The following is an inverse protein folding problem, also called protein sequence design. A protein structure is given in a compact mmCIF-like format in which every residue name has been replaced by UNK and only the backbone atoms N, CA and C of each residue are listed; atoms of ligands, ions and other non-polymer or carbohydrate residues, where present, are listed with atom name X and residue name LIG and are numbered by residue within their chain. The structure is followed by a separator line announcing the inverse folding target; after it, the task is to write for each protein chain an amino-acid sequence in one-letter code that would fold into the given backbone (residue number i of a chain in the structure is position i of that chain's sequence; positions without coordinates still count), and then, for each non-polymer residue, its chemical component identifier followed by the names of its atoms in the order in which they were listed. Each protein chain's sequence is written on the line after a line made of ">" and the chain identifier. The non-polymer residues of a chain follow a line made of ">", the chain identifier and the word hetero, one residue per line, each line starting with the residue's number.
data_IF_761560025341
#
_entry.id   IF_761560025341
#
_cell.length_a   1.000
_cell.length_b   1.000
_cell.length_c   1.000
_cell.angle_alpha   90.00
_cell.angle_beta   90.00
_cell.angle_gamma   90.00
#
_symmetry.space_group_name_H-M   'P 1'
#
loop_
_entity.id
_entity.type
_entity.pdbx_description
1 polymer ?
#
# COMPACT_ATOMS: atom_id res chain seq x y z
N UNK A 1 -14.30 -49.47 -48.16
CA UNK A 1 -14.84 -47.82 -47.30
C UNK A 1 -15.20 -48.29 -45.78
N UNK A 2 -15.92 -48.83 -45.15
CA UNK A 2 -15.88 -48.88 -43.54
C UNK A 2 -14.50 -48.64 -42.94
N UNK A 3 -13.67 -49.45 -43.66
CA UNK A 3 -12.38 -48.73 -42.94
C UNK A 3 -11.23 -47.78 -43.58
N UNK A 4 -11.71 -47.28 -44.10
CA UNK A 4 -10.81 -45.82 -44.80
C UNK A 4 -11.76 -44.62 -43.65
N UNK A 5 -13.26 -44.73 -43.60
CA UNK A 5 -13.79 -43.75 -42.92
C UNK A 5 -13.40 -44.10 -41.20
N UNK A 6 -12.92 -45.19 -40.80
CA UNK A 6 -12.07 -45.25 -39.26
C UNK A 6 -10.63 -44.71 -39.36
N UNK A 7 -9.89 -45.11 -40.09
CA UNK A 7 -8.60 -44.30 -40.34
C UNK A 7 -8.63 -42.80 -40.39
N UNK A 8 -9.71 -41.87 -41.15
CA UNK A 8 -9.95 -40.53 -40.94
C UNK A 8 -10.50 -40.19 -39.62
N UNK A 9 -11.01 -40.98 -38.61
CA UNK A 9 -11.73 -40.67 -37.34
C UNK A 9 -10.74 -40.68 -36.59
N UNK A 10 -10.03 -41.61 -36.33
CA UNK A 10 -8.72 -42.06 -35.46
C UNK A 10 -7.49 -40.48 -36.00
N UNK A 11 -7.36 -40.43 -37.22
CA UNK A 11 -6.03 -39.20 -37.48
C UNK A 11 -6.43 -38.07 -37.13
N UNK A 12 -8.02 -37.53 -37.28
CA UNK A 12 -9.32 -36.43 -36.86
C UNK A 12 -8.58 -36.63 -35.62
N UNK A 13 -9.18 -37.88 -34.43
CA UNK A 13 -8.81 -37.53 -33.04
C UNK A 13 -7.49 -37.20 -32.07
N UNK A 14 -6.96 -37.66 -33.31
CA UNK A 14 -5.26 -37.75 -32.70
C UNK A 14 -4.66 -35.95 -33.14
N UNK A 15 -5.66 -35.67 -34.50
CA UNK A 15 -5.23 -33.98 -34.14
C UNK A 15 -5.36 -32.80 -33.46
N UNK A 16 -6.89 -33.88 -32.57
CA UNK A 16 -7.49 -32.46 -31.97
C UNK A 16 -6.97 -32.49 -30.67
N UNK A 17 -5.89 -33.61 -30.02
CA UNK A 17 -5.06 -34.02 -28.80
C UNK A 17 -3.57 -33.26 -28.68
N UNK A 18 -3.15 -32.39 -30.01
CA UNK A 18 -2.12 -31.83 -30.16
C UNK A 18 -2.36 -30.18 -29.98
N UNK A 19 -3.86 -29.81 -29.75
CA UNK A 19 -3.93 -28.53 -29.34
C UNK A 19 -4.21 -27.78 -27.99
N UNK A 20 -2.70 -28.32 -27.61
CA UNK A 20 -3.31 -27.67 -26.09
C UNK A 20 -1.97 -26.95 -25.96
N UNK A 21 -2.87 -25.90 -25.42
CA UNK A 21 -2.75 -24.27 -25.44
C UNK A 21 -1.37 -23.89 -24.83
N UNK A 22 -0.52 -23.09 -25.51
CA UNK A 22 0.83 -23.49 -24.78
C UNK A 22 0.43 -22.46 -23.32
N UNK A 23 1.52 -23.05 -22.80
CA UNK A 23 1.12 -22.25 -20.86
C UNK A 23 1.71 -21.11 -20.86
N UNK A 24 2.58 -20.30 -21.93
CA UNK A 24 2.44 -19.38 -22.12
C UNK A 24 1.54 -18.26 -22.41
N UNK A 25 -0.07 -18.64 -22.97
CA UNK A 25 -1.01 -17.92 -23.21
C UNK A 25 -1.92 -17.97 -21.91
N UNK A 26 -1.61 -19.27 -20.42
CA UNK A 26 -1.87 -18.70 -19.23
C UNK A 26 -0.74 -17.96 -18.44
N UNK A 27 0.09 -17.71 -18.70
CA UNK A 27 1.03 -16.35 -17.76
C UNK A 27 0.79 -15.05 -18.31
N UNK A 28 -0.77 -14.61 -18.19
CA UNK A 28 -1.34 -13.30 -18.54
C UNK A 28 -0.47 -12.11 -17.50
N UNK A 29 0.72 -11.80 -17.67
CA UNK A 29 1.07 -10.38 -17.23
C UNK A 29 -0.18 -9.21 -17.40
N UNK A 30 -0.36 -9.04 -16.17
CA UNK A 30 -1.36 -8.12 -16.02
C UNK A 30 -0.92 -6.56 -16.86
N UNK A 31 -1.78 -6.31 -17.83
CA UNK A 31 -0.94 -4.73 -18.61
C UNK A 31 -1.19 -3.65 -17.75
N UNK A 32 -2.07 -3.21 -16.22
CA UNK A 32 -1.96 -2.60 -15.80
C UNK A 32 -1.36 -2.89 -14.55
N UNK A 33 -1.13 -3.88 -14.34
CA UNK A 33 -0.02 -3.96 -13.06
C UNK A 33 1.18 -4.83 -13.42
N UNK A 34 2.48 -4.25 -12.65
CA UNK A 34 3.78 -4.83 -12.75
C UNK A 34 4.15 -6.27 -11.80
N UNK A 35 4.27 -7.28 -12.96
CA UNK A 35 4.38 -8.76 -12.39
C UNK A 35 5.10 -8.85 -11.32
N UNK A 36 5.34 -9.43 -10.51
CA UNK A 36 5.80 -9.19 -9.03
C UNK A 36 7.25 -9.63 -9.49
N UNK A 37 7.52 -10.28 -10.06
CA UNK A 37 8.97 -11.18 -10.44
C UNK A 37 9.99 -9.80 -11.42
N UNK A 38 11.27 -9.93 -10.78
CA UNK A 38 12.40 -9.14 -11.08
C UNK A 38 11.99 -7.68 -10.25
N UNK A 39 11.12 -7.02 -9.66
CA UNK A 39 10.60 -5.71 -9.40
C UNK A 39 11.99 -5.35 -7.79
N UNK A 40 12.16 -6.07 -7.54
CA UNK A 40 13.32 -5.65 -6.71
C UNK A 40 14.76 -6.59 -7.02
N UNK A 41 14.91 -6.74 -7.75
CA UNK A 41 16.22 -7.48 -8.39
C UNK A 41 17.78 -6.95 -7.72
N UNK A 42 16.98 -5.15 -8.54
CA UNK A 42 18.17 -4.51 -8.63
C UNK A 42 17.79 -2.70 -8.38
N UNK A 43 18.49 -1.84 -7.68
CA UNK A 43 18.27 -1.02 -7.13
C UNK A 43 17.57 -0.19 -8.37
N UNK A 44 17.42 -0.38 -9.72
CA UNK A 44 17.16 0.36 -11.19
C UNK A 44 15.97 -0.01 -10.64
N UNK A 45 15.28 -1.63 -10.56
CA UNK A 45 14.51 -1.93 -10.96
C UNK A 45 13.40 -1.53 -9.56
N UNK A 46 13.86 -1.39 -8.61
CA UNK A 46 13.25 -1.08 -7.39
C UNK A 46 12.83 0.46 -7.10
N UNK A 47 12.68 1.32 -8.02
CA UNK A 47 12.91 2.49 -8.37
C UNK A 47 11.48 2.64 -8.80
N UNK A 48 11.29 1.66 -9.79
CA UNK A 48 9.74 1.61 -10.20
C UNK A 48 8.61 1.75 -8.98
N UNK A 49 8.74 0.17 -8.00
CA UNK A 49 8.10 0.62 -7.10
C UNK A 49 7.81 1.09 -5.85
N UNK A 50 9.10 1.95 -5.81
CA UNK A 50 9.26 2.95 -5.07
C UNK A 50 8.81 4.81 -5.50
N UNK A 51 8.82 4.52 -6.72
CA UNK A 51 7.97 5.88 -7.15
C UNK A 51 6.50 5.45 -7.39
N UNK A 52 6.11 4.26 -7.51
CA UNK A 52 5.02 3.75 -7.60
C UNK A 52 4.18 4.32 -5.93
N UNK A 53 4.92 3.95 -4.99
CA UNK A 53 4.40 4.32 -3.40
C UNK A 53 4.50 5.99 -4.06
N UNK A 54 5.23 6.89 -4.11
CA UNK A 54 5.23 8.63 -3.65
C UNK A 54 4.49 8.60 -4.96
N UNK A 55 3.75 7.89 -6.38
CA UNK A 55 2.87 8.25 -6.88
C UNK A 55 1.56 8.35 -6.21
N UNK A 56 0.97 6.84 -5.67
CA UNK A 56 -0.25 7.07 -5.05
C UNK A 56 -0.69 7.80 -4.09
N UNK A 57 0.93 8.60 -3.11
CA UNK A 57 0.88 9.66 -1.92
C UNK A 57 0.15 10.85 -2.43
N UNK A 58 -0.07 11.37 -3.85
CA UNK A 58 -1.03 12.20 -4.61
C UNK A 58 -1.86 11.95 -5.96
N UNK A 59 -2.18 10.61 -5.82
CA UNK A 59 -2.91 10.50 -6.93
C UNK A 59 -4.33 10.26 -6.18
N UNK A 60 -4.87 10.44 -6.75
CA UNK A 60 -6.72 10.62 -6.43
C UNK A 60 -7.55 8.93 -6.74
N UNK A 61 -8.29 8.79 -5.67
CA UNK A 61 -9.14 7.80 -5.84
C UNK A 61 -9.03 6.14 -5.78
N UNK A 62 -7.88 5.99 -5.35
CA UNK A 62 -6.70 4.26 -5.44
C UNK A 62 -7.27 3.88 -4.03
N UNK A 63 -7.74 4.04 -3.02
CA UNK A 63 -7.74 3.61 -1.29
C UNK A 63 -9.52 3.56 -1.20
N UNK A 64 -10.23 4.32 -1.94
CA UNK A 64 -11.26 3.99 -1.27
C UNK A 64 -12.90 4.13 -2.61
N UNK A 65 -13.71 3.55 -2.23
CA UNK A 65 -14.94 3.09 -3.16
C UNK A 65 -15.83 4.38 -3.70
N UNK A 66 -15.57 5.76 -3.02
CA UNK A 66 -16.56 6.50 -3.81
C UNK A 66 -15.62 7.86 -2.64
N UNK A 67 -16.56 9.48 -3.10
CA UNK A 67 -16.03 10.22 -2.29
C UNK A 67 -14.24 10.51 -3.11
N UNK A 68 -14.53 10.15 -4.13
CA UNK A 68 -12.80 10.29 -4.60
C UNK A 68 -12.39 11.95 -4.31
N UNK A 69 -13.27 12.65 -4.69
CA UNK A 69 -12.77 14.05 -4.81
C UNK A 69 -12.00 14.86 -3.44
N UNK A 70 -12.27 13.70 -2.51
CA UNK A 70 -11.39 14.37 -1.52
C UNK A 70 -10.25 12.74 -0.94
N UNK A 71 -10.18 12.34 -1.68
CA UNK A 71 -9.16 11.31 -1.28
C UNK A 71 -8.05 11.54 -2.13
N UNK A 72 -7.15 12.01 -2.58
CA UNK A 72 -5.87 12.45 -3.18
C UNK A 72 -4.72 12.83 -2.32
N UNK A 73 -4.62 11.60 -1.26
CA UNK A 73 -2.87 11.62 -0.29
C UNK A 73 -3.14 12.21 0.25
N UNK A 74 -1.80 12.72 0.50
CA UNK A 74 -0.97 13.11 1.91
C UNK A 74 -1.69 14.68 1.49
N UNK A 75 -1.94 15.84 0.71
CA UNK A 75 -2.77 16.73 0.94
C UNK A 75 -4.23 16.73 1.31
N UNK A 76 -4.82 15.38 1.29
CA UNK A 76 -6.12 15.79 1.57
C UNK A 76 -6.26 15.39 3.10
N UNK A 77 -4.94 14.74 3.91
CA UNK A 77 -5.09 14.18 4.77
C UNK A 77 -4.62 15.64 5.46
N UNK A 78 -3.36 16.32 5.53
CA UNK A 78 -3.29 17.47 5.81
C UNK A 78 -4.62 18.62 5.90
N UNK A 79 -5.19 19.06 4.92
CA UNK A 79 -6.45 19.67 4.60
C UNK A 79 -7.48 19.13 5.38
N UNK A 80 -7.58 18.18 5.88
CA UNK A 80 -8.99 17.41 6.73
C UNK A 80 -8.31 17.64 8.46
N UNK A 81 -6.99 17.87 8.75
CA UNK A 81 -6.57 18.17 9.98
C UNK A 81 -7.16 19.63 10.38
N UNK A 82 -6.44 20.57 9.18
CA UNK A 82 -6.94 22.18 9.17
C UNK A 82 -8.28 22.52 9.24
N UNK A 83 -8.90 21.47 8.94
CA UNK A 83 -10.28 21.98 8.92
C UNK A 83 -10.55 21.49 10.36
N UNK A 84 -10.09 20.63 10.61
CA UNK A 84 -10.65 19.84 12.08
C UNK A 84 -9.82 20.72 13.28
N UNK A 85 -9.05 21.76 13.13
CA UNK A 85 -8.57 22.40 13.89
C UNK A 85 -9.84 23.62 14.47
N UNK A 86 -9.47 24.60 15.06
CA UNK A 86 -10.10 25.84 15.87
C UNK A 86 -10.01 27.18 14.11
N UNK A 87 -9.28 27.05 13.61
CA UNK A 87 -8.58 28.04 13.12
C UNK A 87 -9.64 28.22 11.74
N UNK A 88 -10.03 27.57 11.28
CA UNK A 88 -10.68 27.16 10.05
C UNK A 88 -12.04 27.17 10.04
N UNK A 89 -12.79 27.83 9.79
CA UNK A 89 -14.43 27.90 9.71
C UNK A 89 -15.22 28.15 8.57
N UNK A 90 -15.40 26.87 7.81
CA UNK A 90 -16.51 26.89 6.95
C UNK A 90 -18.44 27.22 7.22
N UNK A 91 -18.41 28.41 6.85
CA UNK A 91 -19.37 29.31 7.18
C UNK A 91 -20.91 28.29 6.04
N UNK A 92 -21.05 27.54 5.35
CA UNK A 92 -21.90 26.34 5.02
C UNK A 92 -20.85 24.97 4.33
N UNK A 93 -21.76 24.19 3.86
CA UNK A 93 -21.39 22.82 3.26
C UNK A 93 -21.18 23.00 1.76
N UNK A 94 -21.20 23.61 1.10
CA UNK A 94 -20.84 24.31 -0.22
C UNK A 94 -21.29 22.84 -0.96
N UNK A 95 -20.13 22.24 -1.73
CA UNK A 95 -19.55 21.26 -2.87
C UNK A 95 -19.57 19.76 -1.62
N UNK A 96 -19.60 20.28 -0.04
CA UNK A 96 -19.44 19.10 0.86
C UNK A 96 -18.38 18.40 0.61
N UNK A 97 -16.90 19.53 0.73
CA UNK A 97 -15.77 18.91 0.45
C UNK A 97 -15.45 19.39 2.32
N UNK A 98 -14.84 18.12 2.61
CA UNK A 98 -14.25 17.71 4.07
C UNK A 98 -15.00 18.71 5.13
N UNK A 99 -16.34 18.76 4.86
CA UNK A 99 -17.34 19.53 5.66
C UNK A 99 -17.93 18.97 6.77
N UNK A 100 -17.78 17.41 6.64
CA UNK A 100 -17.78 16.35 7.55
C UNK A 100 -16.78 16.97 8.22
N UNK A 101 -15.73 16.57 8.21
CA UNK A 101 -14.44 16.47 8.81
C UNK A 101 -14.41 17.96 9.81
N UNK A 102 -14.65 18.76 9.49
CA UNK A 102 -14.75 20.20 9.48
C UNK A 102 -16.11 20.04 11.13
N UNK A 103 -16.82 19.70 10.73
CA UNK A 103 -18.20 19.50 11.43
C UNK A 103 -18.06 18.26 13.01
N UNK A 104 -17.04 17.49 12.50
CA UNK A 104 -16.62 16.54 12.94
C UNK A 104 -17.93 15.44 13.04
N UNK A 105 -18.63 15.56 11.83
CA UNK A 105 -19.38 14.53 11.80
C UNK A 105 -19.22 13.37 10.73
N UNK A 106 -17.98 12.02 11.35
CA UNK A 106 -17.36 11.37 10.51
C UNK A 106 -17.48 9.96 11.50
N UNK A 107 -17.72 10.07 12.84
CA UNK A 107 -17.56 8.62 14.19
C UNK A 107 -18.72 7.78 13.41
N UNK A 108 -20.29 8.06 12.80
CA UNK A 108 -20.63 7.21 12.33
C UNK A 108 -20.57 6.37 11.04
N UNK A 109 -19.51 6.86 10.40
CA UNK A 109 -18.57 6.31 8.71
C UNK A 109 -17.55 5.58 9.12
N UNK A 110 -16.90 5.06 10.54
CA UNK A 110 -15.79 4.17 10.62
C UNK A 110 -15.87 3.02 9.78
N UNK A 111 -16.76 2.58 9.01
CA UNK A 111 -16.56 1.39 8.37
C UNK A 111 -16.50 1.29 7.12
N UNK A 112 -16.97 2.59 6.50
CA UNK A 112 -17.24 3.43 5.32
C UNK A 112 -16.42 3.21 4.02
N UNK A 113 -16.06 2.29 3.35
CA UNK A 113 -15.43 2.55 2.07
C UNK A 113 -15.13 3.45 1.37
N UNK A 114 -16.18 4.41 1.57
CA UNK A 114 -16.30 5.56 0.88
C UNK A 114 -16.00 6.91 1.80
N UNK A 115 -15.10 7.05 2.92
CA UNK A 115 -14.94 7.85 3.94
C UNK A 115 -13.47 7.96 4.05
N UNK A 116 -13.25 9.00 4.76
CA UNK A 116 -11.57 9.06 5.24
C UNK A 116 -11.01 8.54 6.03
N UNK A 117 -12.16 7.74 7.30
CA UNK A 117 -11.24 6.67 7.83
C UNK A 117 -10.59 5.66 7.25
N UNK A 118 -10.92 4.99 6.22
CA UNK A 118 -11.07 4.08 5.83
C UNK A 118 -9.93 4.23 4.59
N UNK A 119 -10.27 5.48 4.03
CA UNK A 119 -8.58 5.99 3.25
C UNK A 119 -7.49 6.26 3.89
N UNK A 120 -7.65 6.96 5.07
CA UNK A 120 -5.98 7.23 5.60
C UNK A 120 -5.73 5.90 5.91
N UNK A 121 -6.69 4.92 6.76
CA UNK A 121 -5.94 3.33 6.88
C UNK A 121 -5.50 2.55 6.00
N UNK A 122 -6.08 2.46 5.05
CA UNK A 122 -5.73 1.47 3.56
C UNK A 122 -4.84 2.40 3.21
N UNK A 123 -4.47 3.43 2.56
CA UNK A 123 -3.78 3.97 2.30
C UNK A 123 -2.11 3.41 3.09
N UNK A 124 -2.50 4.80 4.15
CA UNK A 124 -1.16 4.08 5.17
C UNK A 124 -0.42 2.71 4.93
N UNK A 125 -1.52 1.78 5.52
CA UNK A 125 -1.21 0.09 5.48
C UNK A 125 -0.76 -0.09 4.38
N UNK A 126 -1.32 0.14 3.06
CA UNK A 126 -0.63 -0.01 1.62
C UNK A 126 0.79 0.69 1.39
N UNK A 127 1.04 1.54 2.12
CA UNK A 127 2.22 2.54 1.82
C UNK A 127 3.52 1.38 2.69
N UNK A 128 3.34 1.08 3.77
CA UNK A 128 3.87 0.22 4.88
C UNK A 128 3.76 -1.40 3.93
N UNK A 129 3.34 -1.56 3.34
CA UNK A 129 2.87 -3.28 2.83
C UNK A 129 3.98 -3.14 1.39
N UNK A 130 3.77 -1.79 0.68
CA UNK A 130 4.48 -1.73 -0.22
C UNK A 130 6.04 -1.77 0.30
N UNK A 131 6.86 -0.97 1.29
CA UNK A 131 7.97 -0.55 2.12
C UNK A 131 8.18 -1.52 2.15
N UNK A 132 7.70 -2.97 3.13
CA UNK A 132 7.84 -4.03 3.97
C UNK A 132 9.01 -4.44 2.21
N UNK A 133 7.97 -4.71 1.23
CA UNK A 133 8.29 -5.25 0.08
C UNK A 133 9.78 -4.83 -0.34
N UNK A 134 10.02 -3.89 -0.58
CA UNK A 134 11.77 -3.10 -0.74
C UNK A 134 12.44 -3.35 0.24
N UNK A 135 12.03 -2.92 1.86
CA UNK A 135 13.35 -3.78 2.56
C UNK A 135 13.62 -4.70 3.06
N UNK A 136 12.50 -5.86 2.57
CA UNK A 136 12.91 -7.14 2.45
C UNK A 136 13.83 -7.50 1.80
N UNK A 137 14.26 -6.74 0.54
CA UNK A 137 14.66 -7.36 -0.87
C UNK A 137 16.76 -7.02 -0.26
N UNK A 138 16.51 -5.93 0.94
CA UNK A 138 17.98 -5.16 1.47
C UNK A 138 19.07 -6.43 1.17
N UNK A 139 19.32 -7.05 1.44
CA UNK A 139 20.39 -8.50 1.35
C UNK A 139 20.58 -8.92 0.18
N UNK A 140 19.56 -9.27 -0.95
CA UNK A 140 19.80 -9.63 -2.21
C UNK A 140 19.47 -8.52 -3.17
N UNK A 141 19.14 -7.20 -3.14
CA UNK A 141 19.53 -6.37 -4.35
C UNK A 141 20.37 -5.86 -4.98
N UNK A 142 20.48 -6.08 -6.26
CA UNK A 142 21.64 -5.81 -6.78
C UNK A 142 21.93 -4.47 -6.92
N UNK A 143 23.52 -3.90 -6.98
CA UNK A 143 23.76 -3.01 -7.57
C UNK A 143 24.54 -1.98 -6.76
N UNK A 144 25.16 -0.81 -7.01
CA UNK A 144 26.29 -0.05 -6.48
C UNK A 144 25.49 -0.27 -4.78
N UNK A 145 26.70 -0.01 -3.82
CA UNK A 145 25.70 -0.17 -2.16
C UNK A 145 25.29 1.67 -2.46
N UNK A 146 25.57 1.87 -2.58
CA UNK A 146 24.84 3.42 -2.78
C UNK A 146 23.22 3.65 -3.20
N UNK A 147 23.32 3.11 -4.26
CA UNK A 147 21.71 3.03 -5.27
C UNK A 147 20.96 2.10 -4.56
N UNK A 148 21.36 0.93 -3.35
CA UNK A 148 20.81 0.08 -2.97
C UNK A 148 20.42 0.98 -1.55
N UNK A 149 21.39 1.36 -0.83
CA UNK A 149 21.11 2.00 0.30
C UNK A 149 20.32 3.51 0.16
N UNK A 150 20.22 3.88 -1.21
CA UNK A 150 19.54 5.00 -1.53
C UNK A 150 17.72 4.67 -1.26
N UNK A 151 17.52 3.29 -2.15
CA UNK A 151 16.33 2.61 -2.15
C UNK A 151 15.81 2.05 -0.90
N UNK A 152 16.62 1.26 0.21
CA UNK A 152 16.22 0.57 1.06
C UNK A 152 15.76 1.70 2.10
N UNK A 153 16.93 2.97 1.92
CA UNK A 153 16.75 4.13 2.98
C UNK A 153 15.57 4.93 2.85
N UNK A 154 15.01 4.70 1.76
CA UNK A 154 13.50 5.16 1.00
C UNK A 154 12.55 4.53 1.85
N UNK A 155 12.77 3.21 1.82
CA UNK A 155 11.79 2.26 2.43
C UNK A 155 11.79 2.22 3.78
N UNK A 156 12.07 2.37 4.24
CA UNK A 156 12.14 2.50 6.13
C UNK A 156 11.83 3.80 5.98
N UNK A 157 12.08 5.20 5.52
CA UNK A 157 11.58 6.26 5.86
C UNK A 157 10.44 6.33 5.76
N UNK A 158 9.43 6.22 4.52
CA UNK A 158 8.11 5.79 4.06
C UNK A 158 7.66 4.95 5.49
N UNK A 159 8.09 3.91 6.07
CA UNK A 159 7.54 2.85 6.78
C UNK A 159 7.11 3.50 7.88
N UNK A 160 8.08 4.41 8.47
CA UNK A 160 8.24 5.30 9.40
C UNK A 160 7.30 6.84 9.25
N UNK A 161 7.38 7.01 8.55
CA UNK A 161 5.97 8.31 8.17
C UNK A 161 4.61 7.83 8.25
N UNK A 162 4.29 6.29 7.59
CA UNK A 162 3.16 6.15 7.35
C UNK A 162 3.03 5.45 8.72
N UNK A 163 3.60 4.70 9.46
CA UNK A 163 3.45 4.17 11.23
C UNK A 163 2.69 6.09 12.23
N UNK A 164 4.12 6.85 11.96
CA UNK A 164 3.84 8.27 12.34
C UNK A 164 2.46 8.72 12.07
N UNK A 165 1.76 8.72 10.82
CA UNK A 165 0.50 9.39 10.68
C UNK A 165 -0.56 8.68 10.76
N UNK A 166 -0.50 6.98 10.84
CA UNK A 166 -1.51 6.47 11.55
C UNK A 166 -1.73 6.19 13.21
N UNK A 167 -0.33 6.69 13.80
CA UNK A 167 -0.67 6.72 15.28
C UNK A 167 -1.11 7.77 15.75
N UNK A 168 -1.19 8.72 15.01
CA UNK A 168 -1.18 10.00 14.67
C UNK A 168 -3.15 10.49 14.74
N UNK A 169 -3.36 9.62 14.07
CA UNK A 169 -5.25 9.68 13.26
C UNK A 169 -5.87 8.38 14.44
N UNK A 170 -5.31 7.46 14.34
CA UNK A 170 -5.98 6.37 15.37
C UNK A 170 -5.75 6.13 16.12
N UNK A 171 -4.86 6.87 17.64
CA UNK A 171 -4.56 6.57 18.50
C UNK A 171 -4.66 8.05 19.49
N UNK A 172 -4.31 8.11 20.84
CA UNK A 172 -4.14 8.95 21.40
C UNK A 172 -3.10 9.28 21.66
N UNK A 173 -2.99 10.91 22.10
CA UNK A 173 -1.16 11.58 22.18
C UNK A 173 -0.62 10.49 23.52
N UNK A 174 0.69 10.32 22.51
CA UNK A 174 1.59 9.60 22.99
C UNK A 174 1.84 9.53 24.45
N UNK A 175 1.65 11.07 25.36
CA UNK A 175 2.00 11.40 26.96
C UNK A 175 0.86 10.82 27.51
N UNK A 176 0.88 10.02 28.40
CA UNK A 176 -0.07 9.56 29.17
C UNK A 176 -0.85 8.02 28.81
N UNK A 177 -0.81 7.51 27.35
CA UNK A 177 -1.25 6.61 26.85
C UNK A 177 -0.14 5.78 26.17
N UNK A 178 1.36 6.04 26.92
CA UNK A 178 1.67 4.74 26.42
C UNK A 178 1.68 3.37 26.70
N UNK A 179 1.06 2.69 26.92
CA UNK A 179 0.18 0.99 27.09
C UNK A 179 -0.91 1.30 26.65
N UNK A 180 -1.78 2.44 25.96
CA UNK A 180 -3.19 2.22 25.52
C UNK A 180 -2.68 1.39 24.12
N UNK A 181 -3.66 1.15 23.48
CA UNK A 181 -3.16 0.45 22.43
C UNK A 181 -3.49 1.63 21.10
N UNK A 182 -2.72 0.93 20.40
CA UNK A 182 -2.11 1.66 18.81
C UNK A 182 -2.38 1.59 18.07
N UNK A 183 -1.66 0.83 16.82
CA UNK A 183 -2.38 0.75 15.81
C UNK A 183 -1.44 -0.70 15.81
N UNK A 184 -1.68 -1.97 14.41
CA UNK A 184 -0.89 -3.00 14.39
C UNK A 184 0.42 -2.69 13.59
N UNK A 185 1.30 -3.40 13.95
CA UNK A 185 2.76 -3.58 13.35
C UNK A 185 3.22 -4.53 12.39
N UNK A 186 3.37 -4.02 11.34
CA UNK A 186 3.66 -5.54 9.85
C UNK A 186 5.02 -4.90 9.35
N UNK A 187 5.93 -5.81 9.67
CA UNK A 187 7.62 -5.29 9.21
C UNK A 187 7.66 -6.11 8.52
N UNK A 188 7.16 -7.00 7.95
CA UNK A 188 7.43 -8.05 6.73
C UNK A 188 6.42 -8.09 5.27
N UNK A 189 6.61 -8.29 4.46
CA UNK A 189 5.80 -8.74 3.37
C UNK A 189 4.55 -9.22 3.92
N UNK A 190 3.72 -8.49 2.78
CA UNK A 190 2.52 -9.86 3.34
C UNK A 190 2.14 -10.65 2.49
N UNK A 191 1.85 -11.82 2.53
CA UNK A 191 1.49 -12.90 1.20
C UNK A 191 0.03 -13.61 1.39
N UNK A 192 -0.56 -14.25 0.37
CA UNK A 192 -1.96 -14.78 0.67
C UNK A 192 -1.89 -15.72 1.84
N UNK A 193 -2.24 -15.19 2.97
CA UNK A 193 -2.90 -15.98 4.11
C UNK A 193 -2.03 -15.41 5.15
N UNK A 194 -1.67 -14.39 5.14
CA UNK A 194 -0.94 -13.04 6.08
C UNK A 194 -2.45 -12.78 7.03
N UNK A 195 -1.80 -13.46 8.18
CA UNK A 195 -2.92 -13.11 9.11
C UNK A 195 -2.98 -12.09 9.70
N UNK A 196 -3.69 -11.42 10.31
CA UNK A 196 -3.73 -9.84 10.98
C UNK A 196 -3.20 -9.97 12.34
N UNK A 197 -2.61 -8.66 12.98
CA UNK A 197 -1.65 -8.31 14.16
C UNK A 197 -2.69 -8.01 14.77
N UNK A 198 -2.48 -8.15 15.98
CA UNK A 198 -3.64 -7.22 17.11
C UNK A 198 -2.94 -5.84 17.58
N UNK A 199 -3.40 -5.01 18.04
CA UNK A 199 -2.72 -3.53 18.08
C UNK A 199 -1.94 -3.54 19.40
N UNK A 200 -0.79 -3.05 18.73
CA UNK A 200 0.33 -2.58 19.64
C UNK A 200 -0.27 -1.76 20.34
N UNK A 201 1.13 -1.45 21.67
CA UNK A 201 0.82 -0.38 22.45
C UNK A 201 1.26 0.97 21.51
N UNK A 202 0.66 2.25 22.24
CA UNK A 202 1.08 3.39 21.49
C UNK A 202 2.66 3.57 21.33
N UNK A 203 3.60 3.16 22.47
CA UNK A 203 4.96 3.18 22.94
C UNK A 203 5.48 1.99 21.68
N UNK A 204 5.13 1.07 21.25
CA UNK A 204 5.64 0.13 20.47
C UNK A 204 5.75 0.59 18.62
N UNK A 205 4.47 1.24 18.29
CA UNK A 205 4.27 2.03 17.39
C UNK A 205 5.51 2.82 16.97
N UNK A 206 5.67 4.24 18.24
CA UNK A 206 6.62 5.47 18.29
C UNK A 206 8.10 4.47 18.30
N UNK A 207 8.38 3.48 18.71
CA UNK A 207 9.64 2.78 19.19
C UNK A 207 9.83 1.80 17.57
N UNK A 208 8.76 1.76 17.09
CA UNK A 208 9.21 1.03 15.39
C UNK A 208 9.53 2.66 14.69
N UNK A 209 8.74 3.42 14.70
CA UNK A 209 8.54 4.73 14.09
C UNK A 209 10.45 5.14 14.03
N UNK A 210 11.01 5.40 15.75
CA UNK A 210 11.88 5.55 15.92
C UNK A 210 13.20 4.88 15.08
N UNK A 211 13.24 3.47 15.05
CA UNK A 211 13.97 2.65 14.65
C UNK A 211 14.06 2.24 12.85
N UNK A 212 13.10 2.70 12.26
CA UNK A 212 12.95 3.20 10.78
C UNK A 212 13.58 4.08 10.30
N UNK A 213 13.16 5.48 11.49
CA UNK A 213 14.01 6.46 10.97
C UNK A 213 15.62 6.69 11.05
N UNK A 214 15.95 6.15 12.35
CA UNK A 214 17.35 5.75 12.27
C UNK A 214 18.36 4.56 11.41
N UNK A 215 17.43 3.93 11.16
CA UNK A 215 17.92 2.59 9.65
C UNK A 215 17.84 4.00 8.56
N UNK A 216 17.18 4.16 8.27
CA UNK A 216 16.49 5.12 6.86
C UNK A 216 17.66 6.81 7.16
N UNK A 217 17.91 7.18 8.07
CA UNK A 217 19.41 8.54 7.76
C UNK A 217 20.57 7.44 7.93
N UNK A 218 20.66 6.31 8.48
CA UNK A 218 22.21 5.80 8.21
C UNK A 218 22.53 5.56 7.03
N UNK A 219 21.08 5.05 6.03
CA UNK A 219 21.77 4.85 4.26
C UNK A 219 21.45 5.61 3.82
N UNK A 220 20.69 6.82 4.06
CA UNK A 220 20.59 8.00 2.88
C UNK A 220 21.62 9.37 3.50
N UNK A 221 22.82 8.56 3.12
CA UNK A 221 23.70 9.85 3.23
C UNK A 221 24.00 10.76 1.83
#
# INVERSE_FOLDING_TARGET
>A
MKKIYSILIITLAVAVTTVSCSKESLETSPTTAVSGDGLFVSATAAMVPLNGIYRSMYSAGWSTTGNTHQCFGITAYNLMADVMGDDHIMSGQGSGWFWYDCTYNVKSRYTSGAWRSYDLWSAYYKWVANANYIIAAEETMEGLPSDVNYVIGQGYVIRAYSYFMLIQSFARTYKGHESDKGVPIYTEPSAAGTEGQPRATVQQVYDQIVADIEKGVALLK
#
